data_IF_605066033762
#
_entry.id   IF_605066033762
#
_cell.length_a   1.000
_cell.length_b   1.000
_cell.length_c   1.000
_cell.angle_alpha   90.00
_cell.angle_beta   90.00
_cell.angle_gamma   90.00
#
_symmetry.space_group_name_H-M   'P 1'
#
loop_
_entity.id
_entity.type
_entity.pdbx_description
1 polymer ?
#
# COMPACT_ATOMS: atom_id res chain seq x y z
N UNK A 1 16.02 -9.55 6.42
CA UNK A 1 16.18 -9.39 5.10
C UNK A 1 15.51 -8.31 5.09
N UNK A 2 16.11 -7.07 4.79
CA UNK A 2 16.18 -6.00 4.65
C UNK A 2 15.51 -5.49 3.00
N UNK A 3 14.16 -5.42 3.24
CA UNK A 3 13.42 -4.85 1.65
C UNK A 3 14.08 -3.58 1.79
N UNK A 4 14.70 -3.20 0.60
CA UNK A 4 15.38 -2.41 0.03
C UNK A 4 14.61 -1.75 -0.09
N UNK A 5 14.69 0.21 0.98
CA UNK A 5 13.76 0.86 0.65
C UNK A 5 12.93 0.99 -0.65
N UNK A 6 12.15 0.71 -0.59
CA UNK A 6 11.19 1.29 -2.14
C UNK A 6 10.84 2.21 -2.41
N UNK A 7 11.52 3.40 -2.61
CA UNK A 7 11.09 4.55 -3.04
C UNK A 7 10.00 4.49 -3.94
N UNK A 8 10.02 3.87 -4.99
CA UNK A 8 8.34 3.83 -5.37
C UNK A 8 8.13 2.39 -5.56
N UNK A 9 6.59 2.21 -5.82
CA UNK A 9 5.66 1.35 -5.99
C UNK A 9 4.82 1.08 -7.02
N UNK A 10 5.32 0.11 -7.44
CA UNK A 10 4.83 0.00 -9.10
C UNK A 10 3.45 -1.00 -8.62
N UNK A 11 2.44 -0.89 -9.60
CA UNK A 11 1.09 -1.24 -9.37
C UNK A 11 0.72 -1.78 -10.66
N UNK A 12 0.87 -2.96 -11.64
CA UNK A 12 0.61 -2.89 -12.58
C UNK A 12 -0.72 -4.05 -12.87
N UNK A 13 -1.58 -3.54 -13.67
CA UNK A 13 -3.22 -3.66 -13.58
C UNK A 13 -3.31 -4.11 -15.64
N UNK A 14 -3.15 -5.71 -15.66
CA UNK A 14 -3.46 -6.22 -16.92
C UNK A 14 -4.49 -6.09 -17.29
N UNK A 15 -4.78 -5.32 -18.71
CA UNK A 15 -5.98 -5.39 -19.39
C UNK A 15 -6.36 -6.31 -19.96
N UNK A 16 -5.66 -6.80 -21.26
CA UNK A 16 -6.17 -7.75 -22.53
C UNK A 16 -5.05 -8.18 -22.54
N UNK A 17 -5.34 -9.48 -23.45
CA UNK A 17 -4.40 -9.64 -24.64
C UNK A 17 -5.19 -9.76 -25.57
N UNK A 18 -4.25 -9.22 -26.65
CA UNK A 18 -4.37 -8.73 -28.24
C UNK A 18 -3.21 -9.26 -28.89
N UNK A 19 -3.37 -10.73 -29.32
CA UNK A 19 -3.02 -11.44 -30.04
C UNK A 19 -1.63 -12.09 -29.28
N UNK A 20 -0.59 -11.83 -29.75
CA UNK A 20 0.61 -11.92 -29.14
C UNK A 20 1.32 -11.15 -28.30
N UNK A 21 0.38 -9.98 -28.11
CA UNK A 21 1.00 -8.52 -26.81
C UNK A 21 0.01 -9.00 -25.79
N UNK A 22 0.62 -8.46 -24.27
CA UNK A 22 -0.22 -8.18 -22.85
C UNK A 22 -0.47 -6.68 -23.20
N UNK A 23 -1.26 -5.97 -23.24
CA UNK A 23 -1.82 -5.17 -21.89
C UNK A 23 -2.28 -4.75 -21.05
N UNK A 24 -0.78 -3.59 -20.42
CA UNK A 24 -0.87 -3.69 -19.09
C UNK A 24 -0.78 -2.36 -18.61
N UNK A 25 -1.57 -1.64 -17.70
CA UNK A 25 -2.12 -0.14 -17.25
C UNK A 25 -1.11 -0.09 -15.63
N UNK A 26 0.08 0.49 -15.97
CA UNK A 26 1.24 0.80 -14.80
C UNK A 26 1.32 2.30 -14.11
N UNK A 27 0.63 1.87 -13.02
CA UNK A 27 0.70 3.05 -12.17
C UNK A 27 1.75 3.05 -11.25
N UNK A 28 2.92 4.23 -11.21
CA UNK A 28 3.80 4.28 -10.49
C UNK A 28 3.57 5.21 -9.61
N UNK A 29 3.84 4.97 -7.82
CA UNK A 29 3.53 5.72 -6.78
C UNK A 29 4.87 6.28 -6.29
N UNK A 30 4.72 7.55 -5.88
CA UNK A 30 6.42 7.76 -4.75
C UNK A 30 6.22 7.26 -3.48
N UNK A 31 7.05 6.71 -3.27
CA UNK A 31 7.04 6.27 -1.55
C UNK A 31 7.66 8.39 -0.71
N UNK A 32 7.02 9.05 -0.20
CA UNK A 32 7.48 10.11 0.41
C UNK A 32 7.26 11.57 -0.26
N UNK A 33 8.17 12.27 0.04
CA UNK A 33 7.95 13.55 -0.56
C UNK A 33 8.07 13.34 -2.32
N UNK A 34 7.42 14.11 -3.41
CA UNK A 34 7.44 13.47 -4.79
C UNK A 34 8.66 14.71 -5.21
N UNK A 35 8.50 15.81 -4.33
CA UNK A 35 9.28 16.86 -4.54
C UNK A 35 11.00 16.87 -4.56
N UNK A 36 11.71 16.19 -3.04
CA UNK A 36 12.44 15.52 -2.80
C UNK A 36 12.91 13.93 -3.77
N UNK A 37 14.55 14.45 -3.99
CA UNK A 37 15.23 13.20 -4.52
C UNK A 37 15.49 12.09 -3.41
N UNK A 38 15.96 11.11 -3.02
CA UNK A 38 16.08 10.19 -2.47
C UNK A 38 17.03 8.85 -2.72
N UNK A 39 18.31 8.78 -2.08
CA UNK A 39 19.16 7.50 -2.01
C UNK A 39 19.41 7.60 -3.32
N UNK A 40 20.29 8.74 -4.42
CA UNK A 40 20.59 8.76 -5.46
C UNK A 40 19.70 8.18 -6.49
N UNK A 41 18.41 8.77 -6.17
CA UNK A 41 17.58 8.75 -7.23
C UNK A 41 17.11 10.73 -7.28
N UNK A 42 16.51 11.28 -8.54
CA UNK A 42 15.93 12.55 -8.91
C UNK A 42 14.63 12.02 -8.32
N UNK A 43 14.01 13.54 -7.95
CA UNK A 43 12.57 13.84 -7.03
C UNK A 43 11.52 13.04 -7.95
N UNK A 44 10.74 12.35 -8.07
CA UNK A 44 9.32 11.59 -8.52
C UNK A 44 8.59 13.02 -9.41
N UNK A 45 8.62 13.83 -8.52
CA UNK A 45 7.85 15.14 -9.51
C UNK A 45 8.39 15.58 -11.05
N UNK A 46 7.92 15.00 -12.17
CA UNK A 46 8.42 15.45 -13.14
C UNK A 46 8.99 14.34 -14.01
N UNK A 47 10.43 13.57 -13.22
CA UNK A 47 11.01 12.91 -13.56
C UNK A 47 10.74 11.85 -14.97
N UNK A 48 11.58 11.61 -15.87
CA UNK A 48 10.77 10.45 -17.05
C UNK A 48 11.43 9.13 -16.36
N UNK A 49 10.85 8.28 -16.04
CA UNK A 49 11.25 6.87 -15.92
C UNK A 49 11.36 6.03 -16.61
N UNK A 50 12.62 4.83 -16.49
CA UNK A 50 12.93 3.83 -17.44
C UNK A 50 12.72 2.88 -16.64
N UNK A 51 11.88 1.77 -17.65
CA UNK A 51 10.89 0.65 -16.47
C UNK A 51 11.52 -0.65 -17.33
N UNK A 52 11.13 -1.69 -17.24
CA UNK A 52 11.66 -2.94 -17.83
C UNK A 52 10.52 -4.11 -17.48
N UNK A 53 9.78 -4.75 -18.54
CA UNK A 53 9.29 -6.12 -18.29
C UNK A 53 9.89 -7.23 -18.69
N UNK A 54 9.80 -8.24 -17.85
CA UNK A 54 10.86 -9.49 -18.18
C UNK A 54 9.52 -10.20 -18.47
N UNK A 55 9.38 -11.10 -19.61
CA UNK A 55 8.44 -12.20 -19.98
C UNK A 55 9.33 -13.26 -19.89
N UNK A 56 9.32 -13.93 -18.64
CA UNK A 56 10.01 -15.75 -18.03
C UNK A 56 9.22 -16.80 -18.51
N UNK A 57 10.11 -17.78 -19.06
CA UNK A 57 9.25 -19.08 -20.21
C UNK A 57 8.59 -19.55 -18.74
N UNK A 58 8.40 -19.75 -17.75
CA UNK A 58 7.96 -20.49 -16.63
C UNK A 58 8.13 -20.19 -15.19
N UNK A 59 7.04 -20.71 -14.25
CA UNK A 59 7.21 -20.21 -12.94
C UNK A 59 8.15 -20.49 -12.21
N UNK A 60 8.90 -21.16 -12.70
CA UNK A 60 10.17 -21.73 -11.69
C UNK A 60 11.17 -20.38 -11.55
N UNK A 61 11.39 -19.80 -12.82
CA UNK A 61 12.36 -18.74 -12.95
C UNK A 61 11.74 -17.55 -12.23
N UNK A 62 11.00 -17.52 -12.09
CA UNK A 62 10.04 -16.02 -10.78
C UNK A 62 11.22 -16.30 -9.73
N UNK A 63 11.22 -17.43 -8.98
CA UNK A 63 12.15 -17.77 -7.46
C UNK A 63 13.65 -17.56 -8.14
N UNK A 64 13.86 -17.28 -8.98
CA UNK A 64 15.95 -16.77 -9.75
C UNK A 64 15.87 -15.23 -8.54
N UNK A 65 17.24 -15.60 -8.35
CA UNK A 65 17.63 -14.81 -7.70
C UNK A 65 17.60 -12.94 -8.34
N UNK A 66 17.50 -13.82 -9.72
CA UNK A 66 17.38 -12.12 -10.68
C UNK A 66 16.62 -13.03 -11.97
N UNK A 67 15.10 -12.87 -11.92
CA UNK A 67 14.19 -13.48 -12.76
C UNK A 67 14.60 -13.25 -14.03
N UNK A 68 15.32 -11.98 -14.56
CA UNK A 68 15.74 -11.46 -15.96
C UNK A 68 16.98 -12.09 -16.65
N UNK A 69 17.32 -13.09 -15.95
CA UNK A 69 18.69 -14.03 -16.24
C UNK A 69 18.33 -15.31 -16.73
N UNK A 70 17.03 -15.50 -16.77
CA UNK A 70 16.69 -16.88 -17.10
C UNK A 70 17.01 -16.98 -18.69
N UNK A 71 17.26 -18.55 -19.07
CA UNK A 71 17.09 -18.30 -20.57
C UNK A 71 16.07 -18.58 -21.17
N UNK A 72 15.82 -17.90 -22.29
CA UNK A 72 14.74 -17.94 -22.99
C UNK A 72 13.88 -16.37 -22.57
N UNK A 73 13.96 -15.63 -21.71
CA UNK A 73 13.61 -14.39 -21.14
C UNK A 73 13.86 -13.18 -22.17
N UNK A 74 12.32 -12.95 -22.46
CA UNK A 74 12.21 -11.52 -23.40
C UNK A 74 11.82 -10.70 -22.27
N UNK A 75 12.91 -9.32 -22.67
CA UNK A 75 13.05 -8.22 -21.76
C UNK A 75 12.69 -6.97 -22.70
N UNK A 76 11.69 -6.09 -22.35
CA UNK A 76 11.20 -5.12 -22.45
C UNK A 76 11.54 -3.67 -22.46
N UNK A 77 11.93 -3.14 -22.77
CA UNK A 77 12.40 -1.31 -22.17
C UNK A 77 11.03 -0.59 -22.39
N UNK A 78 10.74 0.10 -21.45
CA UNK A 78 9.78 1.49 -21.89
C UNK A 78 10.12 2.69 -20.96
N UNK A 79 9.90 4.16 -21.41
CA UNK A 79 10.01 4.72 -21.03
C UNK A 79 8.62 5.79 -20.44
N UNK A 80 8.36 5.71 -19.31
CA UNK A 80 7.26 6.67 -18.66
C UNK A 80 7.48 7.76 -18.40
N UNK A 81 6.95 8.96 -19.52
CA UNK A 81 7.25 9.70 -19.50
C UNK A 81 5.82 10.63 -18.95
N UNK A 82 6.36 11.82 -17.86
CA UNK A 82 4.93 11.81 -16.54
C UNK A 82 4.02 13.06 -17.74
N UNK A 83 3.24 13.19 -16.97
CA UNK A 83 2.24 14.19 -17.89
C UNK A 83 3.14 15.73 -18.07
N UNK A 84 2.78 16.77 -18.70
CA UNK A 84 3.31 18.11 -18.92
C UNK A 84 3.06 18.67 -17.67
N UNK A 85 1.57 18.56 -16.86
CA UNK A 85 1.40 19.25 -15.91
C UNK A 85 1.48 18.28 -14.47
N UNK A 86 2.05 17.27 -14.10
CA UNK A 86 2.15 16.56 -12.83
C UNK A 86 3.05 17.19 -12.29
N UNK A 87 4.06 17.88 -12.04
CA UNK A 87 4.40 18.98 -11.13
C UNK A 87 3.40 19.62 -10.46
N UNK A 88 2.21 20.53 -11.38
CA UNK A 88 1.35 21.05 -10.76
C UNK A 88 0.07 20.54 -10.43
N UNK A 89 0.16 19.76 -10.57
CA UNK A 89 -1.30 18.71 -9.93
C UNK A 89 -0.50 18.40 -8.51
N UNK A 90 0.83 17.46 -8.62
CA UNK A 90 1.10 17.38 -7.48
C UNK A 90 1.15 18.40 -6.20
N UNK A 91 1.78 20.02 -6.69
CA UNK A 91 1.97 21.08 -5.98
C UNK A 91 0.41 21.60 -5.76
N UNK A 92 -0.78 21.14 -6.38
CA UNK A 92 -2.50 21.39 -5.85
C UNK A 92 -2.71 20.56 -4.20
N UNK A 93 -2.26 19.50 -4.53
CA UNK A 93 -2.60 18.77 -3.63
C UNK A 93 -2.56 18.91 -2.03
N UNK A 94 -1.76 19.58 -1.45
CA UNK A 94 -1.75 20.64 -0.56
C UNK A 94 -2.76 21.52 -0.53
N UNK A 95 -3.32 21.68 -0.65
CA UNK A 95 -4.83 23.09 -1.25
C UNK A 95 -6.09 22.24 -0.67
N UNK A 96 -5.72 20.68 -0.84
CA UNK A 96 -7.16 19.95 -0.69
C UNK A 96 -6.90 19.27 1.17
N UNK A 97 -5.42 19.19 1.44
CA UNK A 97 -5.23 18.68 2.45
C UNK A 97 -4.29 19.82 3.20
N UNK A 98 -3.91 19.52 4.26
CA UNK A 98 -2.53 19.91 5.02
C UNK A 98 -1.56 18.72 4.71
N UNK A 99 -0.43 18.76 4.12
CA UNK A 99 0.62 17.75 4.09
C UNK A 99 1.42 17.75 4.93
N UNK A 100 1.47 17.12 6.36
CA UNK A 100 2.36 16.45 7.42
C UNK A 100 3.62 16.13 6.83
N UNK A 101 4.58 16.10 7.94
CA UNK A 101 5.66 15.49 7.80
C UNK A 101 5.12 13.72 8.60
N UNK A 102 5.97 12.84 8.13
CA UNK A 102 5.36 11.39 8.64
C UNK A 102 6.22 11.42 10.53
N UNK A 103 5.24 11.01 11.05
CA UNK A 103 5.85 10.63 12.45
C UNK A 103 7.12 9.65 12.54
N UNK A 104 7.59 9.95 14.05
CA UNK A 104 8.89 9.16 14.04
C UNK A 104 8.19 7.66 14.03
N UNK A 105 9.04 6.54 13.33
CA UNK A 105 8.58 5.65 13.89
C UNK A 105 8.31 4.76 15.19
N UNK A 106 9.16 4.95 16.24
CA UNK A 106 8.93 4.96 17.33
C UNK A 106 7.58 5.85 18.19
N UNK A 107 7.36 6.68 17.51
CA UNK A 107 5.42 7.28 18.15
C UNK A 107 4.72 6.31 17.60
N UNK A 108 4.60 5.91 15.95
CA UNK A 108 3.94 5.61 15.36
C UNK A 108 3.74 3.78 16.54
N UNK A 109 4.83 3.17 16.44
CA UNK A 109 5.20 1.81 17.42
C UNK A 109 4.15 1.79 18.64
N UNK A 110 4.58 3.02 19.35
CA UNK A 110 3.95 3.43 20.61
C UNK A 110 2.42 3.51 20.70
N UNK A 111 2.05 4.12 19.42
CA UNK A 111 0.54 4.38 19.44
C UNK A 111 -0.27 2.83 18.79
N UNK A 112 0.98 1.63 18.53
CA UNK A 112 0.39 0.44 17.80
C UNK A 112 -0.07 -0.34 19.80
N UNK A 113 1.27 -0.20 20.34
CA UNK A 113 1.38 -1.23 21.23
C UNK A 113 0.57 -0.77 22.76
N UNK A 114 -0.31 0.68 22.76
CA UNK A 114 -1.06 1.07 23.42
C UNK A 114 -2.64 0.52 22.30
N UNK A 115 -2.99 -0.03 21.55
CA UNK A 115 -3.71 -0.35 20.99
C UNK A 115 -4.04 -1.85 20.70
N UNK A 116 -5.21 -2.10 21.54
CA UNK A 116 -6.04 -3.81 21.87
C UNK A 116 -6.76 -3.80 20.63
N UNK A 117 -6.76 -4.59 19.75
CA UNK A 117 -8.30 -4.80 18.94
C UNK A 117 -8.55 -6.20 19.42
N UNK A 118 -9.61 -6.08 19.96
CA UNK A 118 -10.58 -7.45 20.33
C UNK A 118 -10.98 -7.54 19.20
N UNK A 119 -11.04 -9.26 19.17
CA UNK A 119 -11.68 -9.77 17.97
C UNK A 119 -12.91 -10.85 17.88
N UNK A 120 -14.23 -10.96 17.88
CA UNK A 120 -15.35 -11.77 17.99
C UNK A 120 -15.32 -13.02 17.24
N UNK A 121 -15.01 -14.02 18.13
CA UNK A 121 -14.83 -15.10 17.75
C UNK A 121 -16.31 -15.83 17.14
N UNK A 122 -16.33 -16.24 15.57
CA UNK A 122 -18.09 -16.49 15.14
C UNK A 122 -18.33 -18.12 15.61
N UNK A 123 -19.47 -18.41 15.59
CA UNK A 123 -20.16 -19.54 16.01
C UNK A 123 -19.46 -21.05 15.26
N UNK A 124 -18.89 -20.42 14.10
CA UNK A 124 -18.56 -21.78 12.91
C UNK A 124 -17.13 -21.64 13.53
N UNK A 125 -16.83 -21.21 13.97
CA UNK A 125 -14.94 -20.89 14.54
C UNK A 125 -15.17 -22.32 15.54
N UNK A 126 -15.96 -21.36 16.49
CA UNK A 126 -15.95 -22.52 18.07
C UNK A 126 -16.12 -23.39 17.89
N UNK A 127 -17.60 -23.99 17.28
CA UNK A 127 -18.05 -25.42 16.82
C UNK A 127 -16.96 -26.39 15.62
N UNK A 128 -16.11 -25.68 14.79
CA UNK A 128 -15.33 -26.28 14.13
C UNK A 128 -14.48 -27.81 15.00
N UNK A 129 -14.06 -27.11 16.30
CA UNK A 129 -12.96 -28.27 17.18
C UNK A 129 -13.70 -28.45 18.31
N UNK A 130 -13.15 -29.36 19.26
CA UNK A 130 -13.24 -28.88 20.66
C UNK A 130 -12.26 -27.81 20.93
N UNK A 131 -13.39 -26.58 21.12
CA UNK A 131 -13.06 -25.46 21.74
C UNK A 131 -12.82 -25.07 23.42
N UNK A 132 -11.75 -25.08 23.93
CA UNK A 132 -12.18 -25.08 25.39
C UNK A 132 -12.24 -23.35 25.69
N UNK A 133 -11.62 -22.74 25.27
CA UNK A 133 -11.21 -20.79 25.74
C UNK A 133 -10.29 -20.57 24.94
N UNK A 134 -10.39 -19.32 24.30
CA UNK A 134 -9.98 -18.05 23.93
C UNK A 134 -8.10 -17.88 24.34
N UNK A 135 -7.48 -18.13 23.70
CA UNK A 135 -5.86 -18.06 24.03
C UNK A 135 -5.44 -16.75 24.60
N UNK A 136 -5.85 -15.74 24.39
CA UNK A 136 -5.90 -14.19 24.18
C UNK A 136 -7.02 -13.76 24.94
N UNK A 137 -7.02 -12.27 25.88
CA UNK A 137 -7.95 -11.87 25.95
C UNK A 137 -8.40 -10.77 25.22
N UNK A 138 -7.82 -10.67 24.15
CA UNK A 138 -8.26 -10.50 23.01
C UNK A 138 -9.28 -11.01 22.15
N UNK A 139 -9.90 -12.13 22.14
CA UNK A 139 -10.18 -13.31 21.48
C UNK A 139 -11.75 -13.08 22.30
N UNK A 140 -12.75 -12.69 22.36
CA UNK A 140 -14.12 -12.30 22.62
C UNK A 140 -15.22 -13.26 22.28
N UNK A 141 -15.94 -14.05 22.57
CA UNK A 141 -16.78 -15.25 22.35
C UNK A 141 -18.25 -14.73 22.16
N UNK A 142 -18.72 -13.10 22.81
CA UNK A 142 -19.74 -12.08 23.50
C UNK A 142 -19.99 -11.62 22.23
N UNK A 143 -21.36 -11.19 22.19
CA UNK A 143 -21.84 -9.71 21.22
C UNK A 143 -21.42 -8.25 21.53
N UNK A 144 -19.72 -8.42 22.45
CA UNK A 144 -20.19 -6.76 23.16
C UNK A 144 -19.95 -5.96 21.80
N UNK A 145 -19.57 -6.43 20.87
CA UNK A 145 -19.57 -5.69 19.53
C UNK A 145 -20.79 -5.44 18.87
N UNK A 146 -21.55 -6.35 18.60
CA UNK A 146 -22.96 -6.00 18.01
C UNK A 146 -23.51 -5.47 19.11
N UNK A 147 -23.74 -5.31 20.23
CA UNK A 147 -24.35 -4.26 21.01
C UNK A 147 -23.68 -3.25 21.37
N UNK A 148 -22.05 -2.69 20.80
CA UNK A 148 -21.62 -1.43 20.98
C UNK A 148 -21.84 -0.48 19.66
N UNK A 149 -22.29 -1.43 18.84
CA UNK A 149 -22.85 -0.94 17.09
C UNK A 149 -24.32 -0.68 16.95
N UNK A 150 -25.13 -1.44 17.81
CA UNK A 150 -26.47 -1.14 18.00
C UNK A 150 -26.51 0.08 19.26
N UNK A 151 -26.58 1.05 18.64
CA UNK A 151 -26.47 2.28 19.94
C UNK A 151 -25.32 3.83 19.83
N UNK A 152 -24.42 3.32 18.80
CA UNK A 152 -23.99 4.63 17.79
C UNK A 152 -24.67 5.10 17.74
N UNK A 153 -24.94 6.71 17.81
CA UNK A 153 -25.68 7.21 16.66
C UNK A 153 -24.53 7.70 16.00
N UNK A 154 -24.56 7.77 14.50
CA UNK A 154 -23.93 8.21 13.41
C UNK A 154 -23.64 9.33 13.81
N UNK A 155 -22.33 9.52 12.77
CA UNK A 155 -21.54 10.85 12.57
C UNK A 155 -22.63 12.22 12.94
N UNK A 156 -22.69 12.92 13.18
CA UNK A 156 -22.97 14.64 13.26
C UNK A 156 -22.43 15.35 12.38
N UNK A 157 -23.00 16.37 11.61
CA UNK A 157 -22.66 17.29 11.31
C UNK A 157 -21.41 18.58 12.37
N UNK A 158 -22.14 18.28 13.55
CA UNK A 158 -21.78 18.65 14.50
C UNK A 158 -20.52 18.61 15.42
N UNK A 159 -19.93 16.60 14.91
CA UNK A 159 -18.97 16.37 15.20
C UNK A 159 -17.47 16.97 14.28
N UNK A 160 -16.75 16.99 15.30
CA UNK A 160 -15.54 17.71 14.76
C UNK A 160 -15.03 17.10 13.38
N UNK A 161 -14.77 17.73 12.62
CA UNK A 161 -14.22 17.45 10.78
C UNK A 161 -13.33 16.54 11.59
N UNK A 162 -12.93 15.15 10.43
CA UNK A 162 -11.72 14.75 10.13
C UNK A 162 -10.28 15.68 10.11
N UNK A 163 -9.33 15.26 10.59
CA UNK A 163 -8.26 15.91 10.60
C UNK A 163 -7.31 16.00 8.94
N UNK A 164 -7.55 17.22 8.56
CA UNK A 164 -7.53 17.39 6.99
C UNK A 164 -5.99 17.24 6.88
N UNK A 165 -4.97 16.19 7.97
CA UNK A 165 -3.73 16.36 7.87
C UNK A 165 -3.42 14.61 6.79
N UNK A 166 -2.75 14.65 6.03
CA UNK A 166 -2.41 14.09 5.45
C UNK A 166 -0.76 13.65 5.16
N UNK A 167 0.01 12.55 4.97
CA UNK A 167 1.33 12.63 4.70
C UNK A 167 1.60 11.90 3.77
N UNK A 168 2.72 11.56 2.54
CA UNK A 168 3.26 11.09 1.67
C UNK A 168 3.23 9.64 1.63
N UNK A 169 3.39 9.17 2.47
CA UNK A 169 4.21 8.07 3.11
C UNK A 169 5.30 7.83 3.52
N UNK A 170 5.95 6.66 3.97
CA UNK A 170 6.47 6.51 4.42
C UNK A 170 7.62 5.55 3.87
N UNK A 171 8.83 5.31 3.14
CA UNK A 171 9.97 4.78 3.44
C UNK A 171 10.42 4.03 4.88
#
# INVERSE_FOLDING_TARGET
>A
MDIQKLTLSLLTFPQEWTGNAIEARVLLIPSGDPFVGHSGLPPFAGTTWEVRSHAVPGPDNLFLADPSTAPGTVTTHHVLTPPANAVALLQALPGTATVVGNPPKAAREAKVQSLRVKKALPDSYISAFPFERPRTLDAVLDDEFQCALRGTVGGSKTDPPPRNEITWGRL
#
